data_IF_360091742283
#
_entry.id   IF_360091742283
#
_cell.length_a   1.000
_cell.length_b   1.000
_cell.length_c   1.000
_cell.angle_alpha   90.00
_cell.angle_beta   90.00
_cell.angle_gamma   90.00
#
_symmetry.space_group_name_H-M   'P 1'
#
loop_
_entity.id
_entity.type
_entity.pdbx_description
1 polymer ?
#
# COMPACT_ATOMS: atom_id res chain seq x y z
N UNK A 1 35.73 5.19 19.42
CA UNK A 1 34.64 5.67 18.25
C UNK A 1 34.16 4.32 17.59
N UNK A 2 33.53 4.10 18.32
CA UNK A 2 32.85 3.07 17.87
C UNK A 2 31.21 2.99 17.63
N UNK A 3 31.09 2.62 16.68
CA UNK A 3 29.31 2.62 16.15
C UNK A 3 28.58 1.38 16.66
N UNK A 4 28.59 1.25 18.26
CA UNK A 4 27.44 0.16 18.55
C UNK A 4 26.08 -0.16 18.15
N UNK A 5 26.04 -1.20 17.28
CA UNK A 5 24.82 -1.56 16.27
C UNK A 5 23.59 -0.93 17.14
N UNK A 6 23.11 -0.80 16.68
CA UNK A 6 21.64 -0.12 16.60
C UNK A 6 20.78 -1.75 16.28
N UNK A 7 20.78 -2.42 17.48
CA UNK A 7 19.93 -3.46 17.49
C UNK A 7 18.69 -3.19 16.63
N UNK A 8 18.61 -4.11 15.59
CA UNK A 8 17.38 -4.37 14.81
C UNK A 8 15.89 -4.47 15.58
N UNK A 9 15.93 -4.65 16.90
CA UNK A 9 15.04 -4.48 17.71
C UNK A 9 14.17 -3.07 17.65
N UNK A 10 14.24 -2.05 17.07
CA UNK A 10 13.76 -1.24 16.92
C UNK A 10 12.91 -0.94 15.74
N UNK A 11 13.19 -1.96 14.79
CA UNK A 11 12.52 -1.80 13.48
C UNK A 11 10.82 -2.86 14.01
N UNK A 12 10.97 -3.31 15.15
CA UNK A 12 9.44 -4.01 15.38
C UNK A 12 8.68 -3.27 15.82
N UNK A 13 8.62 -1.87 15.84
CA UNK A 13 7.91 -0.53 16.19
C UNK A 13 6.71 -0.32 15.70
N UNK A 14 5.75 -0.70 15.47
CA UNK A 14 4.18 -0.30 16.01
C UNK A 14 3.30 -0.17 14.69
N UNK A 15 2.64 -1.62 14.44
CA UNK A 15 1.33 -1.53 14.02
C UNK A 15 1.10 -2.41 15.35
N UNK A 16 0.80 -1.95 16.57
CA UNK A 16 0.07 -2.00 17.84
C UNK A 16 -1.58 -2.09 16.93
N UNK A 17 -1.98 -4.32 17.59
CA UNK A 17 -3.51 -4.32 17.14
C UNK A 17 -4.47 -3.07 17.34
N UNK A 18 -5.58 -3.16 16.88
CA UNK A 18 -6.61 -1.95 17.32
C UNK A 18 -6.55 -2.66 18.96
N UNK A 19 -7.35 -1.69 19.48
CA UNK A 19 -6.82 -1.84 20.99
C UNK A 19 -8.73 -2.55 21.03
N UNK A 20 -8.76 -3.86 20.97
CA UNK A 20 -10.09 -4.82 21.43
C UNK A 20 -10.62 -4.85 22.93
N UNK A 21 -10.20 -4.34 23.86
CA UNK A 21 -9.87 -4.68 24.78
C UNK A 21 -10.93 -3.67 25.64
N UNK A 22 -11.92 -4.05 25.52
CA UNK A 22 -13.39 -3.83 26.60
C UNK A 22 -14.56 -2.74 26.18
N UNK A 23 -14.22 -2.22 24.81
CA UNK A 23 -15.43 -1.69 24.37
C UNK A 23 -16.27 -2.18 23.48
N UNK A 24 -17.82 -2.03 24.01
CA UNK A 24 -18.77 -2.75 23.58
C UNK A 24 -18.73 -2.01 21.80
N UNK A 25 -18.44 -0.78 21.92
CA UNK A 25 -18.47 0.18 20.36
C UNK A 25 -17.38 -0.06 19.95
N UNK A 26 -17.25 0.44 18.15
CA UNK A 26 -15.91 0.36 17.73
C UNK A 26 -16.10 2.06 18.14
N UNK A 27 -14.56 2.61 18.38
CA UNK A 27 -14.67 4.22 18.59
C UNK A 27 -14.47 4.49 16.92
N UNK A 28 -15.16 5.81 17.14
CA UNK A 28 -15.69 7.27 16.59
C UNK A 28 -14.82 7.71 15.63
N UNK A 29 -14.95 7.88 14.11
CA UNK A 29 -13.63 8.47 13.37
C UNK A 29 -13.41 9.61 14.03
N UNK A 30 -12.13 9.84 13.72
CA UNK A 30 -11.59 11.79 14.31
C UNK A 30 -12.24 12.59 14.01
N UNK A 31 -12.56 12.63 12.44
CA UNK A 31 -13.30 13.28 12.09
C UNK A 31 -14.82 13.88 12.55
N UNK A 32 -15.04 12.66 13.45
CA UNK A 32 -16.23 12.96 14.01
C UNK A 32 -16.50 13.09 15.45
N UNK A 33 -15.49 13.02 16.11
CA UNK A 33 -15.17 13.47 17.25
C UNK A 33 -15.02 15.30 17.47
N UNK A 34 -15.64 15.79 18.37
CA UNK A 34 -15.54 17.06 18.63
C UNK A 34 -14.45 17.81 19.67
N UNK A 35 -14.21 16.44 20.45
CA UNK A 35 -13.00 16.75 21.47
C UNK A 35 -11.56 16.34 20.88
N UNK A 36 -10.69 17.11 21.08
CA UNK A 36 -9.18 17.56 20.49
C UNK A 36 -8.53 16.42 21.23
N UNK A 37 -8.85 15.57 22.76
CA UNK A 37 -8.16 15.00 23.71
C UNK A 37 -8.71 13.74 23.47
N UNK A 38 -9.95 13.67 23.02
CA UNK A 38 -10.55 11.83 22.41
C UNK A 38 -9.94 10.85 21.80
N UNK A 39 -10.31 10.02 22.58
CA UNK A 39 -9.87 8.82 21.73
C UNK A 39 -10.63 8.59 20.63
N UNK A 40 -9.51 8.22 19.05
CA UNK A 40 -11.06 8.18 17.82
C UNK A 40 -9.63 7.00 16.65
N UNK A 41 -10.94 7.01 16.01
CA UNK A 41 -9.78 6.17 14.46
C UNK A 41 -9.42 6.95 13.85
N UNK A 42 -8.44 7.07 13.29
CA UNK A 42 -8.01 7.80 12.03
C UNK A 42 -7.53 6.94 10.89
N UNK A 43 -8.12 7.73 9.81
CA UNK A 43 -7.95 7.22 8.15
C UNK A 43 -6.74 7.83 7.70
N UNK A 44 -6.58 7.33 6.61
CA UNK A 44 -5.16 7.52 5.77
C UNK A 44 -5.69 7.01 4.60
N UNK A 45 -5.78 7.62 3.16
CA UNK A 45 -5.74 7.27 1.89
C UNK A 45 -4.70 7.47 1.78
N UNK A 46 -4.00 5.89 0.90
CA UNK A 46 -2.39 6.25 0.47
C UNK A 46 -2.92 5.76 -0.93
N UNK A 47 -2.58 6.46 -2.14
CA UNK A 47 -2.26 5.97 -3.76
C UNK A 47 -0.70 5.97 -4.31
N UNK A 48 -0.78 5.10 -5.10
CA UNK A 48 0.75 4.45 -5.86
C UNK A 48 0.26 4.43 -6.83
N UNK A 49 0.67 5.79 -7.69
CA UNK A 49 0.49 6.19 -9.28
C UNK A 49 1.18 4.92 -10.30
N UNK A 50 2.09 3.95 -9.44
CA UNK A 50 3.05 3.41 -10.40
C UNK A 50 3.03 2.08 -10.44
N UNK A 51 1.70 1.15 -9.78
CA UNK A 51 2.17 0.31 -9.04
C UNK A 51 2.09 -0.70 -10.06
N UNK A 52 3.23 -1.82 -10.18
CA UNK A 52 3.31 -2.73 -11.02
C UNK A 52 1.70 -3.52 -10.83
N UNK A 53 0.85 -3.53 -11.61
CA UNK A 53 -0.26 -4.42 -11.89
C UNK A 53 -0.23 -5.52 -12.58
N UNK A 54 0.59 -5.86 -14.22
CA UNK A 54 0.61 -6.64 -14.85
C UNK A 54 1.75 -6.09 -15.82
N UNK A 55 2.01 -7.59 -16.48
CA UNK A 55 3.18 -7.15 -18.25
C UNK A 55 1.99 -6.42 -18.99
N UNK A 56 3.46 -5.85 -20.02
CA UNK A 56 3.00 -5.97 -20.77
C UNK A 56 3.02 -6.50 -21.97
N UNK A 57 2.18 -7.21 -22.74
CA UNK A 57 2.58 -7.83 -24.06
C UNK A 57 2.55 -6.59 -25.43
N UNK A 58 3.81 -6.90 -26.35
CA UNK A 58 3.90 -6.47 -27.24
C UNK A 58 3.83 -7.81 -28.31
N UNK A 59 3.28 -7.46 -29.82
CA UNK A 59 3.19 -8.24 -31.04
C UNK A 59 4.61 -8.26 -31.40
N UNK A 60 5.17 -9.33 -31.98
CA UNK A 60 6.21 -9.57 -32.49
C UNK A 60 6.02 -9.34 -34.37
N UNK A 61 6.95 -8.28 -34.61
CA UNK A 61 7.01 -7.83 -36.09
C UNK A 61 6.92 -9.26 -37.24
N UNK A 62 5.91 -9.84 -37.87
CA UNK A 62 6.41 -10.39 -38.69
C UNK A 62 7.50 -10.01 -39.99
N UNK A 63 8.40 -10.77 -39.65
CA UNK A 63 9.65 -10.78 -41.05
C UNK A 63 10.61 -10.22 -40.23
N UNK A 64 12.07 -10.40 -39.97
CA UNK A 64 12.48 -11.90 -40.75
C UNK A 64 13.98 -12.04 -39.60
N UNK A 65 13.94 -13.23 -39.65
CA UNK A 65 14.99 -13.90 -38.93
C UNK A 65 14.86 -15.35 -37.64
N UNK A 66 14.41 -16.02 -37.94
CA UNK A 66 14.42 -17.00 -36.86
C UNK A 66 12.77 -17.08 -36.03
N UNK A 67 12.13 -18.39 -36.07
CA UNK A 67 12.87 -19.57 -35.90
C UNK A 67 11.66 -20.59 -36.59
N UNK A 68 11.72 -21.17 -37.67
CA UNK A 68 10.41 -22.64 -38.01
C UNK A 68 10.35 -23.54 -36.55
N UNK A 69 8.70 -23.31 -36.70
CA UNK A 69 8.08 -24.60 -36.29
C UNK A 69 6.36 -24.25 -35.76
N UNK A 70 5.53 -24.03 -37.01
CA UNK A 70 4.02 -24.06 -36.77
C UNK A 70 3.05 -23.70 -36.32
N UNK A 71 2.92 -22.12 -35.93
CA UNK A 71 1.69 -21.74 -35.46
C UNK A 71 1.74 -19.99 -36.31
N UNK A 72 0.94 -19.68 -37.56
CA UNK A 72 0.60 -18.91 -37.65
C UNK A 72 -0.58 -18.31 -37.06
N UNK A 73 0.33 -16.95 -35.99
CA UNK A 73 -0.66 -16.09 -35.54
C UNK A 73 0.17 -15.33 -34.57
N UNK A 74 -0.22 -14.10 -34.42
CA UNK A 74 0.54 -12.84 -33.75
C UNK A 74 1.14 -13.12 -33.06
N UNK A 75 2.58 -13.73 -32.70
CA UNK A 75 3.28 -14.35 -31.25
C UNK A 75 3.28 -12.67 -30.50
N UNK A 76 2.96 -12.76 -29.39
CA UNK A 76 3.05 -11.23 -28.42
C UNK A 76 4.18 -12.16 -27.41
N UNK A 77 5.15 -11.16 -27.55
CA UNK A 77 6.03 -11.51 -26.37
C UNK A 77 5.79 -10.14 -25.13
N UNK A 78 6.70 -10.50 -24.05
CA UNK A 78 6.46 -9.71 -23.20
C UNK A 78 7.98 -8.71 -23.15
N UNK A 79 7.32 -7.37 -23.03
CA UNK A 79 8.07 -6.29 -23.34
C UNK A 79 7.95 -5.37 -22.14
N UNK A 80 7.04 -5.51 -21.25
CA UNK A 80 7.29 -4.49 -20.26
C UNK A 80 6.31 -4.78 -19.12
N UNK A 81 6.72 -3.76 -17.62
CA UNK A 81 5.51 -3.76 -16.72
C UNK A 81 3.97 -2.78 -17.21
N UNK A 82 3.14 -3.20 -17.04
CA UNK A 82 1.79 -2.36 -17.14
C UNK A 82 1.95 -1.91 -15.28
N UNK A 83 1.65 -0.49 -15.35
CA UNK A 83 1.51 -0.01 -14.02
C UNK A 83 -0.09 1.10 -13.99
N UNK A 84 -0.36 0.62 -12.64
CA UNK A 84 -1.53 1.41 -12.34
C UNK A 84 -2.01 2.09 -11.08
N UNK A 85 -2.04 3.12 -11.25
CA UNK A 85 -3.24 3.98 -9.54
C UNK A 85 -3.26 2.30 -9.03
N UNK A 86 -2.88 2.50 -7.35
CA UNK A 86 -3.56 1.96 -6.86
C UNK A 86 -3.56 2.69 -5.40
N UNK A 87 -4.79 2.44 -4.57
CA UNK A 87 -5.02 3.15 -3.57
C UNK A 87 -5.30 2.35 -2.12
N UNK A 88 -4.69 2.65 -0.98
CA UNK A 88 -5.24 1.44 -0.06
C UNK A 88 -5.74 3.03 1.30
N UNK A 89 -6.17 1.89 1.62
CA UNK A 89 -6.99 3.06 3.11
C UNK A 89 -6.56 2.49 4.09
N UNK A 90 -6.16 3.09 5.24
CA UNK A 90 -5.41 2.38 6.34
C UNK A 90 -5.91 2.94 7.67
N UNK A 91 -6.30 2.56 8.39
CA UNK A 91 -7.22 2.76 10.19
C UNK A 91 -6.28 2.03 10.88
N UNK A 92 -6.40 3.64 11.78
CA UNK A 92 -5.63 3.52 12.18
C UNK A 92 -5.71 4.03 14.18
N UNK A 93 -5.38 3.64 15.06
CA UNK A 93 -6.35 4.33 16.40
C UNK A 93 -5.36 5.28 17.08
N UNK A 94 -5.75 6.59 16.99
CA UNK A 94 -4.76 7.53 17.84
C UNK A 94 -5.49 7.82 19.38
N UNK A 95 -4.77 8.09 20.25
CA UNK A 95 -5.41 8.16 22.05
C UNK A 95 -5.89 9.63 21.74
N UNK A 96 -5.55 11.18 21.10
CA UNK A 96 -6.41 12.33 20.91
C UNK A 96 -6.23 12.38 19.39
N UNK A 97 -7.57 12.94 19.15
CA UNK A 97 -7.64 13.33 17.81
C UNK A 97 -6.65 14.56 17.10
N UNK A 98 -5.76 15.52 17.78
CA UNK A 98 -4.77 15.83 17.49
C UNK A 98 -3.37 15.31 16.82
N UNK A 99 -3.62 14.05 17.10
CA UNK A 99 -2.63 12.92 16.62
C UNK A 99 -3.17 12.59 15.20
N UNK A 100 -4.37 12.37 15.02
CA UNK A 100 -4.55 12.26 13.77
C UNK A 100 -4.18 13.09 12.52
N UNK A 101 -3.57 13.50 11.89
CA UNK A 101 -2.69 14.33 10.70
C UNK A 101 -3.06 14.44 9.49
N UNK A 102 -4.10 13.01 9.25
CA UNK A 102 -5.02 13.04 8.02
C UNK A 102 -6.32 12.96 7.72
N UNK A 103 -6.84 12.63 8.59
CA UNK A 103 -8.42 12.99 8.81
C UNK A 103 -8.47 14.64 8.61
N UNK A 104 -9.32 14.78 7.25
CA UNK A 104 -9.70 15.95 7.13
C UNK A 104 -11.17 15.72 7.18
#
# INVERSE_FOLDING_TARGET
>A
MEIYGSSISILGSVVKPFPTANTITEPSRCSEVSAIWAPCLCTLEMCIGWYPCGLKYCKGKPDSGGLQNGAAGSTSYRCGIKTCRKCHQYSYYVREKQQCLWDE
#
